data_IF_623967573617
#
_entry.id   IF_623967573617
#
_cell.length_a   1.000
_cell.length_b   1.000
_cell.length_c   1.000
_cell.angle_alpha   90.00
_cell.angle_beta   90.00
_cell.angle_gamma   90.00
#
_symmetry.space_group_name_H-M   'P 1'
#
loop_
_entity.id
_entity.type
_entity.pdbx_description
1 polymer ?
#
# COMPACT_ATOMS: atom_id res chain seq x y z
N UNK A 1 -5.28 1.43 -10.31
CA UNK A 1 -3.98 0.05 -10.83
C UNK A 1 -4.15 -0.71 -11.56
N UNK A 2 -4.71 -2.08 -11.32
CA UNK A 2 -4.88 -3.08 -11.95
C UNK A 2 -5.57 -2.75 -13.11
N UNK A 3 -6.06 -2.26 -13.66
CA UNK A 3 -7.00 -1.91 -14.89
C UNK A 3 -5.35 -1.39 -15.90
N UNK A 4 -4.96 -0.52 -15.43
CA UNK A 4 -3.52 0.90 -15.98
C UNK A 4 -2.54 -0.58 -16.74
N UNK A 5 -2.31 -1.30 -15.44
CA UNK A 5 -1.40 -2.16 -15.71
C UNK A 5 -1.45 -3.43 -16.86
N UNK A 6 -3.01 -3.81 -16.54
CA UNK A 6 -3.75 -4.90 -17.44
C UNK A 6 -3.74 -4.34 -19.08
N UNK A 7 -4.20 -3.08 -18.94
CA UNK A 7 -4.31 -2.27 -20.64
C UNK A 7 -2.79 -2.22 -21.57
N UNK A 8 -2.03 -0.98 -20.51
CA UNK A 8 -0.84 -0.43 -21.13
C UNK A 8 0.60 -0.95 -20.71
N UNK A 9 0.21 -2.49 -19.80
CA UNK A 9 1.69 -2.86 -19.48
C UNK A 9 1.67 -3.98 -19.13
N UNK A 10 1.09 -5.11 -20.16
CA UNK A 10 1.17 -5.80 -20.40
C UNK A 10 2.44 -6.72 -21.30
N UNK A 11 3.25 -6.70 -21.00
CA UNK A 11 4.52 -7.47 -21.33
C UNK A 11 5.39 -8.43 -20.44
N UNK A 12 6.67 -9.16 -20.99
CA UNK A 12 6.96 -10.13 -20.63
C UNK A 12 7.80 -9.76 -19.15
N UNK A 13 8.04 -8.85 -19.22
CA UNK A 13 9.14 -8.32 -17.87
C UNK A 13 8.02 -7.94 -16.54
N UNK A 14 6.75 -7.40 -16.84
CA UNK A 14 6.20 -7.19 -15.93
C UNK A 14 5.17 -8.00 -15.79
N UNK A 15 4.53 -9.23 -16.64
CA UNK A 15 4.34 -10.82 -16.27
C UNK A 15 4.35 -10.73 -15.20
N UNK A 16 5.66 -11.19 -14.51
CA UNK A 16 5.77 -11.89 -13.23
C UNK A 16 5.30 -11.09 -12.04
N UNK A 17 5.74 -9.73 -11.97
CA UNK A 17 5.44 -8.76 -10.95
C UNK A 17 3.69 -8.70 -10.81
N UNK A 18 3.25 -8.41 -11.84
CA UNK A 18 1.72 -7.71 -11.94
C UNK A 18 1.05 -9.37 -11.54
N UNK A 19 1.01 -10.73 -11.32
CA UNK A 19 0.61 -11.98 -11.20
C UNK A 19 1.09 -11.99 -9.58
N UNK A 20 1.99 -11.36 -9.22
CA UNK A 20 2.47 -11.31 -7.66
C UNK A 20 1.50 -10.55 -7.24
N UNK A 21 1.30 -9.32 -8.03
CA UNK A 21 0.32 -8.32 -6.74
C UNK A 21 -1.36 -9.52 -6.95
N UNK A 22 -1.06 -10.21 -7.96
CA UNK A 22 -3.17 -10.69 -8.06
C UNK A 22 -3.27 -11.43 -7.23
N UNK A 23 -1.49 -12.43 -6.91
CA UNK A 23 -1.88 -13.88 -6.18
C UNK A 23 -1.59 -13.06 -4.19
N UNK A 24 -1.11 -12.00 -3.90
CA UNK A 24 -1.06 -11.19 -2.72
C UNK A 24 -2.78 -10.24 -2.39
N UNK A 25 -3.25 -10.22 -3.36
CA UNK A 25 -4.56 -9.97 -3.22
C UNK A 25 -5.71 -11.16 -2.87
N UNK A 26 -5.52 -11.82 -3.39
CA UNK A 26 -6.04 -13.74 -3.08
C UNK A 26 -5.50 -13.87 -1.67
N UNK A 27 -4.49 -13.86 -1.23
CA UNK A 27 -3.83 -13.97 0.10
C UNK A 27 -4.51 -13.11 1.51
N UNK A 28 -4.73 -11.86 0.98
CA UNK A 28 -5.19 -10.92 1.85
C UNK A 28 -6.48 -10.92 1.80
N UNK A 29 -7.31 -11.21 0.54
CA UNK A 29 -8.89 -11.63 0.82
C UNK A 29 -9.35 -12.65 1.65
N UNK A 30 -8.19 -14.06 1.85
CA UNK A 30 -8.33 -15.01 2.33
C UNK A 30 -8.21 -14.77 3.64
N UNK A 31 -6.92 -14.30 4.06
CA UNK A 31 -6.61 -13.54 5.41
C UNK A 31 -7.41 -12.68 6.28
N UNK A 32 -8.48 -11.86 5.39
CA UNK A 32 -9.55 -11.27 6.12
C UNK A 32 -10.54 -12.49 6.07
N UNK A 33 -10.88 -13.31 5.38
CA UNK A 33 -12.09 -13.83 5.23
C UNK A 33 -11.69 -15.46 6.86
N UNK A 34 -10.56 -15.70 6.84
CA UNK A 34 -9.88 -16.38 8.14
C UNK A 34 -9.80 -15.17 9.19
N UNK A 35 -9.76 -14.70 9.84
CA UNK A 35 -10.59 -13.83 10.66
C UNK A 35 -11.62 -13.84 11.19
N UNK A 36 -12.74 -13.40 10.34
CA UNK A 36 -13.87 -13.32 10.59
C UNK A 36 -14.18 -14.96 11.21
N UNK A 37 -13.66 -15.97 10.39
CA UNK A 37 -14.11 -17.32 11.22
C UNK A 37 -13.50 -17.75 12.08
N UNK A 38 -12.35 -17.23 12.16
CA UNK A 38 -11.35 -17.30 14.39
C UNK A 38 -12.07 -16.71 14.61
N UNK A 39 -12.91 -15.74 14.82
CA UNK A 39 -13.63 -14.70 15.71
C UNK A 39 -14.72 -15.74 15.65
N UNK A 40 -15.45 -15.63 14.93
CA UNK A 40 -16.64 -16.87 14.80
C UNK A 40 -16.83 -18.18 15.60
N UNK A 41 -15.50 -19.02 15.58
CA UNK A 41 -14.98 -20.17 16.38
C UNK A 41 -14.26 -20.46 17.47
N UNK A 42 -14.15 -18.83 17.85
CA UNK A 42 -12.91 -18.50 19.31
C UNK A 42 -12.91 -19.32 20.56
N UNK A 43 -13.98 -19.95 20.37
CA UNK A 43 -13.97 -20.60 21.73
C UNK A 43 -13.46 -22.36 21.41
N UNK A 44 -13.81 -22.51 19.77
CA UNK A 44 -12.66 -24.66 19.58
C UNK A 44 -11.17 -23.96 20.03
N UNK A 45 -11.00 -23.21 19.97
CA UNK A 45 -9.68 -23.14 19.61
C UNK A 45 -8.96 -22.29 20.82
N UNK A 46 -9.34 -22.57 22.07
CA UNK A 46 -9.07 -22.19 23.82
C UNK A 46 -7.82 -22.23 23.65
N UNK A 47 -8.10 -20.13 23.93
CA UNK A 47 -6.98 -19.44 24.33
C UNK A 47 -5.78 -19.23 23.11
N UNK A 48 -6.06 -19.84 22.45
CA UNK A 48 -4.68 -19.79 21.09
C UNK A 48 -5.44 -18.41 19.83
N UNK A 49 -6.68 -18.88 19.82
CA UNK A 49 -7.28 -17.36 19.04
C UNK A 49 -6.80 -16.03 18.59
N UNK A 50 -6.01 -15.66 19.92
CA UNK A 50 -5.09 -14.39 19.73
C UNK A 50 -3.63 -14.73 19.17
N UNK A 51 -3.08 -16.05 19.19
CA UNK A 51 -2.02 -16.28 18.83
C UNK A 51 -2.30 -16.21 17.08
N UNK A 52 -3.56 -17.50 16.62
CA UNK A 52 -3.64 -17.29 15.29
C UNK A 52 -4.01 -15.84 14.72
N UNK A 53 -4.34 -15.21 15.38
CA UNK A 53 -4.65 -13.35 14.82
C UNK A 53 -3.50 -12.54 14.44
N UNK A 54 -2.90 -12.83 15.33
CA UNK A 54 -1.11 -12.24 15.43
C UNK A 54 -0.50 -12.87 14.15
N UNK A 55 -0.89 -14.25 13.88
CA UNK A 55 0.10 -14.56 12.84
C UNK A 55 -0.73 -14.20 11.41
N UNK A 56 -1.95 -14.22 11.65
CA UNK A 56 -2.66 -13.22 10.36
C UNK A 56 -2.08 -11.69 10.03
N UNK A 57 -2.03 -11.12 10.89
CA UNK A 57 -2.01 -9.77 10.83
C UNK A 57 0.20 -10.04 10.45
N UNK A 58 0.53 -10.24 10.38
CA UNK A 58 2.19 -10.28 10.42
C UNK A 58 1.76 -10.82 8.79
N UNK A 59 1.28 -11.85 8.60
CA UNK A 59 0.86 -12.38 7.07
C UNK A 59 0.20 -10.96 6.37
N UNK A 60 -0.52 -10.39 6.88
CA UNK A 60 -1.09 -9.09 6.07
C UNK A 60 0.02 -8.30 5.57
N UNK A 61 0.75 -7.82 6.85
CA UNK A 61 1.35 -7.00 6.30
C UNK A 61 2.58 -7.17 5.49
N UNK A 62 3.46 -8.58 5.77
CA UNK A 62 4.55 -8.76 4.66
C UNK A 62 3.54 -8.85 3.17
N UNK A 63 2.40 -9.23 3.13
CA UNK A 63 1.52 -9.27 1.58
C UNK A 63 1.42 -7.28 1.25
N UNK A 64 1.25 -6.96 2.27
CA UNK A 64 1.03 -5.49 2.01
C UNK A 64 2.63 -4.90 1.41
N UNK A 65 3.39 -4.87 2.46
CA UNK A 65 4.64 -4.55 1.39
C UNK A 65 5.32 -5.85 0.41
N UNK A 66 4.76 -6.88 -0.17
CA UNK A 66 5.00 -7.41 -1.24
C UNK A 66 4.50 -6.78 -2.36
N UNK A 67 3.49 -6.08 -2.02
CA UNK A 67 2.11 -5.16 -3.06
C UNK A 67 2.96 -4.07 -3.61
N UNK A 68 3.86 -3.07 -2.66
CA UNK A 68 4.82 -2.15 -2.84
C UNK A 68 5.65 -2.69 -4.23
N UNK A 69 6.46 -3.42 -3.52
CA UNK A 69 7.96 -4.34 -4.17
C UNK A 69 7.92 -4.76 -5.91
N UNK A 70 6.31 -4.95 -5.42
CA UNK A 70 5.80 -5.88 -6.95
C UNK A 70 5.21 -4.51 -7.85
N UNK A 71 4.76 -3.64 -7.26
CA UNK A 71 4.61 -2.37 -8.32
C UNK A 71 5.74 -1.64 -8.72
N UNK A 72 7.07 -1.65 -7.65
CA UNK A 72 8.31 -0.98 -7.89
C UNK A 72 8.97 -1.39 -9.00
N UNK A 73 8.86 -2.85 -9.25
CA UNK A 73 9.23 -3.86 -10.00
C UNK A 73 8.92 -3.61 -11.85
N UNK A 74 7.63 -2.87 -11.46
CA UNK A 74 6.58 -2.77 -12.32
C UNK A 74 6.81 -1.27 -12.99
N UNK A 75 7.16 -0.11 -12.21
CA UNK A 75 7.69 1.14 -12.86
C UNK A 75 8.59 0.98 -12.95
N UNK A 76 9.75 0.11 -12.31
CA UNK A 76 11.06 -0.22 -13.09
C UNK A 76 11.06 -0.04 -14.64
N UNK A 77 10.25 -1.28 -14.41
CA UNK A 77 10.38 -2.50 -15.98
C UNK A 77 9.81 -1.08 -17.21
N UNK A 78 9.00 -0.07 -16.90
CA UNK A 78 7.71 0.99 -17.64
C UNK A 78 9.32 1.66 -17.58
N UNK A 79 9.87 2.06 -16.62
CA UNK A 79 10.73 3.26 -16.76
C UNK A 79 12.16 2.91 -17.67
N UNK A 80 12.06 1.95 -17.92
CA UNK A 80 13.40 1.43 -18.86
C UNK A 80 13.24 1.43 -20.38
N UNK A 81 11.82 1.68 -20.28
CA UNK A 81 10.95 1.34 -21.81
C UNK A 81 10.19 2.52 -22.56
N UNK A 82 10.22 3.63 -21.36
CA UNK A 82 9.31 5.08 -22.17
C UNK A 82 9.78 6.12 -22.29
N UNK A 83 9.19 7.06 -22.97
CA UNK A 83 9.95 8.31 -22.82
C UNK A 83 9.47 9.07 -22.05
N UNK A 84 9.92 10.49 -21.59
CA UNK A 84 9.44 11.70 -21.02
C UNK A 84 8.46 12.24 -22.50
N UNK A 85 7.23 12.56 -22.12
CA UNK A 85 6.20 13.06 -22.96
C UNK A 85 6.74 14.87 -23.71
N UNK A 86 7.69 15.64 -22.43
CA UNK A 86 8.03 16.80 -22.73
C UNK A 86 8.99 17.59 -23.32
N UNK A 87 10.33 16.54 -23.58
CA UNK A 87 11.55 16.78 -24.60
C UNK A 87 12.76 15.60 -24.07
N UNK A 88 13.49 15.90 -25.11
CA UNK A 88 14.52 14.59 -25.22
C UNK A 88 15.80 14.63 -24.12
N UNK A 89 15.77 13.42 -23.28
CA UNK A 89 16.60 12.62 -22.74
C UNK A 89 17.57 13.42 -21.69
N UNK A 90 17.05 13.85 -20.24
CA UNK A 90 17.43 13.54 -19.18
C UNK A 90 18.00 12.08 -19.06
N UNK A 91 19.30 12.16 -18.44
CA UNK A 91 19.90 10.49 -17.82
C UNK A 91 19.31 9.99 -17.25
N UNK A 92 18.02 8.96 -17.68
CA UNK A 92 17.63 7.54 -16.67
C UNK A 92 18.35 6.98 -16.13
N UNK A 93 18.24 7.12 -14.81
CA UNK A 93 18.61 6.18 -13.59
C UNK A 93 18.14 4.87 -13.55
N UNK A 94 18.59 3.90 -13.77
CA UNK A 94 17.86 2.52 -13.68
C UNK A 94 17.48 2.51 -12.07
N UNK A 95 16.14 2.41 -12.65
CA UNK A 95 15.23 2.41 -10.67
C UNK A 95 15.43 1.04 -10.22
N UNK A 96 15.65 1.05 -8.71
CA UNK A 96 15.68 -0.06 -7.82
C UNK A 96 14.39 -0.93 -8.04
N UNK A 97 14.98 -2.63 -7.62
CA UNK A 97 13.87 -3.31 -7.55
C UNK A 97 12.29 -3.58 -6.46
N UNK A 98 13.17 -2.85 -5.33
CA UNK A 98 12.41 -2.83 -4.25
C UNK A 98 12.24 -1.23 -3.70
N UNK A 99 10.81 -1.15 -3.14
CA UNK A 99 10.15 0.48 -2.84
C UNK A 99 10.75 0.94 -1.81
N UNK A 100 11.15 0.16 -1.00
CA UNK A 100 12.53 0.37 0.44
C UNK A 100 13.46 0.53 -0.12
N UNK A 101 14.38 0.37 -1.29
CA UNK A 101 15.61 0.91 -1.98
C UNK A 101 15.32 2.31 -2.61
N UNK A 102 14.04 2.87 -2.74
CA UNK A 102 13.28 4.16 -3.50
C UNK A 102 13.70 5.04 -2.33
N UNK A 103 12.71 4.69 -0.91
CA UNK A 103 12.18 5.66 -0.36
C UNK A 103 12.28 5.18 1.46
N UNK A 104 14.14 4.45 1.46
CA UNK A 104 14.07 4.25 2.84
C UNK A 104 15.92 4.20 2.09
N UNK A 105 16.47 5.77 3.58
CA UNK A 105 18.07 6.05 3.52
C UNK A 105 18.89 5.08 4.13
N UNK A 106 20.54 5.31 3.97
CA UNK A 106 21.09 4.78 4.67
C UNK A 106 21.05 4.67 5.89
N UNK A 107 20.24 5.34 6.75
CA UNK A 107 20.13 5.94 7.95
C UNK A 107 18.60 5.18 8.32
N UNK A 108 17.92 4.38 7.40
CA UNK A 108 17.23 3.50 7.74
C UNK A 108 15.82 4.70 7.95
N UNK A 109 15.96 6.27 7.45
CA UNK A 109 14.56 6.79 7.73
C UNK A 109 14.12 7.56 6.24
N UNK A 110 12.66 7.35 6.31
CA UNK A 110 12.07 8.00 4.82
C UNK A 110 12.97 9.11 4.03
N UNK A 111 12.92 8.83 2.99
CA UNK A 111 13.88 10.24 2.15
C UNK A 111 12.56 11.42 1.38
N UNK A 112 12.99 12.22 1.92
CA UNK A 112 12.27 13.68 1.24
C UNK A 112 11.95 14.01 -0.11
N UNK A 113 11.30 14.32 -1.17
CA UNK A 113 10.86 14.25 -2.12
C UNK A 113 12.00 14.66 -3.41
N UNK A 114 13.56 15.61 -2.67
CA UNK A 114 13.90 16.27 -3.18
C UNK A 114 15.22 15.02 -3.10
N UNK A 115 15.32 14.44 -2.33
CA UNK A 115 16.20 13.55 -1.85
C UNK A 115 15.95 12.05 -3.10
N UNK A 116 14.48 12.55 -3.51
CA UNK A 116 14.55 11.13 -4.37
C UNK A 116 14.51 11.32 -5.56
N UNK A 117 14.10 12.24 -6.20
CA UNK A 117 14.66 13.65 -7.35
C UNK A 117 16.11 13.50 -7.88
N UNK A 118 16.66 13.94 -6.75
CA UNK A 118 18.14 14.21 -6.97
C UNK A 118 18.39 13.02 -7.33
N UNK A 119 18.65 11.51 -6.32
CA UNK A 119 19.34 10.62 -6.25
C UNK A 119 18.62 9.64 -7.38
N UNK A 120 17.46 9.23 -8.16
CA UNK A 120 16.93 9.02 -8.87
C UNK A 120 16.71 9.09 -10.32
N UNK A 121 16.46 10.68 -10.42
CA UNK A 121 16.48 11.35 -11.58
C UNK A 121 15.11 11.27 -12.17
N UNK A 122 13.87 11.10 -11.56
CA UNK A 122 12.52 11.34 -11.61
C UNK A 122 11.92 12.23 -11.22
N UNK A 123 10.75 12.47 -11.87
CA UNK A 123 10.12 13.84 -12.43
C UNK A 123 9.31 14.41 -10.55
N UNK A 124 9.53 15.34 -10.76
CA UNK A 124 8.92 15.51 -9.26
C UNK A 124 8.11 15.47 -8.65
N UNK A 125 6.77 15.31 -9.43
CA UNK A 125 5.49 15.07 -9.17
C UNK A 125 5.71 12.72 -8.61
N UNK A 126 6.64 12.56 -9.26
CA UNK A 126 6.48 11.39 -8.82
C UNK A 126 7.53 10.78 -7.89
N UNK A 127 8.05 12.15 -7.17
CA UNK A 127 9.46 11.67 -6.26
C UNK A 127 8.59 12.20 -5.07
N UNK A 128 7.29 13.14 -4.92
CA UNK A 128 6.48 13.40 -4.16
C UNK A 128 5.92 12.31 -3.68
N UNK A 129 5.15 11.51 -4.67
CA UNK A 129 4.47 10.52 -4.66
C UNK A 129 5.14 9.46 -3.80
N UNK A 130 6.27 9.08 -3.76
CA UNK A 130 6.97 8.04 -3.09
C UNK A 130 7.46 8.78 -1.92
N UNK A 131 7.96 10.04 -1.29
CA UNK A 131 8.22 10.69 -0.37
C UNK A 131 6.90 10.73 1.21
N UNK A 132 5.57 11.15 0.06
CA UNK A 132 4.36 10.80 0.81
C UNK A 132 4.32 9.51 1.56
N UNK A 133 4.63 8.18 0.92
CA UNK A 133 4.17 7.45 0.92
C UNK A 133 4.71 6.51 2.26
N UNK A 134 6.28 6.94 2.23
CA UNK A 134 7.66 6.46 2.67
C UNK A 134 7.43 5.97 4.04
N UNK A 135 7.03 7.23 4.87
CA UNK A 135 6.61 6.80 6.81
C UNK A 135 5.76 5.51 6.84
N UNK A 136 4.22 5.62 6.01
CA UNK A 136 3.36 4.31 6.31
C UNK A 136 4.36 2.86 5.29
N UNK A 137 4.94 3.28 4.44
CA UNK A 137 5.89 1.74 3.95
C UNK A 137 7.23 1.65 4.81
N UNK A 138 7.39 2.65 5.78
CA UNK A 138 8.56 2.33 7.46
C UNK A 138 8.00 2.06 7.97
N UNK A 139 6.55 2.29 8.79
CA UNK A 139 5.62 1.57 9.75
C UNK A 139 5.36 0.41 8.98
N UNK A 140 4.91 0.16 8.08
CA UNK A 140 4.86 -1.68 7.80
C UNK A 140 6.21 -2.44 7.73
N UNK A 141 7.27 -2.01 7.52
CA UNK A 141 8.43 -2.76 8.03
C UNK A 141 9.22 -3.05 8.90
N UNK A 142 8.46 -1.91 9.85
CA UNK A 142 8.91 -1.91 11.36
C UNK A 142 7.78 -3.23 11.61
N UNK A 143 6.55 -3.06 11.53
CA UNK A 143 5.48 -3.93 11.77
C UNK A 143 6.21 -5.23 11.82
N UNK A 144 6.54 -5.53 10.66
CA UNK A 144 6.86 -7.28 10.00
C UNK A 144 7.97 -7.28 11.42
N UNK A 145 9.25 -6.68 11.53
CA UNK A 145 10.15 -6.43 12.01
C UNK A 145 10.29 -7.08 13.58
N UNK A 146 9.61 -6.39 13.87
CA UNK A 146 8.35 -6.03 15.94
C UNK A 146 8.05 -7.45 15.89
N UNK A 147 7.26 -8.06 14.82
CA UNK A 147 6.50 -9.57 14.81
C UNK A 147 7.22 -10.71 14.44
N UNK A 148 8.19 -10.41 13.72
CA UNK A 148 9.02 -11.76 12.78
C UNK A 148 10.71 -11.76 14.04
N UNK A 149 11.10 -10.88 14.77
CA UNK A 149 12.25 -11.13 15.60
C UNK A 149 12.65 -9.33 16.08
N UNK A 150 12.62 -9.74 17.66
CA UNK A 150 13.73 -8.83 18.35
C UNK A 150 13.12 -8.49 20.03
N UNK A 151 12.85 -9.49 20.84
CA UNK A 151 12.76 -9.50 22.01
C UNK A 151 11.54 -8.36 22.55
N UNK A 152 10.87 -8.06 21.99
CA UNK A 152 9.77 -7.01 21.98
C UNK A 152 8.35 -7.58 22.23
N UNK A 153 7.77 -7.08 23.47
CA UNK A 153 6.44 -8.10 23.82
C UNK A 153 5.75 -8.15 22.25
N UNK A 154 4.92 -9.11 21.39
CA UNK A 154 4.06 -9.10 21.02
C UNK A 154 3.07 -8.58 21.26
N UNK A 155 2.29 -7.81 20.55
CA UNK A 155 1.18 -6.79 20.85
C UNK A 155 -0.22 -8.22 21.51
N UNK A 156 -0.39 -7.54 22.29
CA UNK A 156 -1.65 -8.95 23.02
C UNK A 156 -2.59 -8.54 22.37
N UNK A 157 -3.16 -9.68 21.29
CA UNK A 157 -4.52 -9.32 20.97
C UNK A 157 -5.51 -9.99 21.74
N UNK A 158 -6.44 -8.94 22.08
CA UNK A 158 -7.84 -9.35 23.60
C UNK A 158 -8.85 -10.00 22.60
N UNK A 159 -9.46 -11.13 22.85
CA UNK A 159 -10.17 -11.91 21.80
C UNK A 159 -11.33 -11.76 22.75
N UNK A 160 -12.59 -11.23 22.76
CA UNK A 160 -14.07 -11.06 22.75
C UNK A 160 -15.40 -11.76 22.29
N UNK A 161 -15.99 -11.53 22.79
CA UNK A 161 -17.57 -12.08 22.12
C UNK A 161 -17.58 -11.20 21.08
N UNK A 162 -17.10 -10.08 21.45
CA UNK A 162 -17.50 -8.67 20.10
C UNK A 162 -16.06 -8.57 18.89
N UNK A 163 -15.28 -9.90 18.98
CA UNK A 163 -13.95 -9.73 18.05
C UNK A 163 -12.32 -9.90 18.67
N UNK A 164 -11.88 -9.47 18.07
CA UNK A 164 -10.24 -9.34 18.22
C UNK A 164 -10.25 -7.73 18.63
N UNK A 165 -9.50 -7.52 19.45
CA UNK A 165 -9.34 -5.95 20.46
C UNK A 165 -7.45 -5.94 20.63
N UNK A 166 -7.60 -4.59 20.40
CA UNK A 166 -6.18 -4.27 20.48
C UNK A 166 -6.21 -3.02 21.32
N UNK A 167 -4.99 -2.62 22.27
CA UNK A 167 -4.80 -1.22 22.75
C UNK A 167 -4.49 -0.24 21.66
N UNK A 168 -5.02 0.90 22.03
CA UNK A 168 -4.96 2.03 21.05
C UNK A 168 -3.48 2.77 20.80
N UNK A 169 -2.80 2.90 21.82
CA UNK A 169 -1.59 3.18 22.32
C UNK A 169 -0.85 2.57 22.21
N UNK A 170 -1.16 0.98 21.70
CA UNK A 170 0.53 -0.10 21.68
C UNK A 170 0.92 0.14 20.06
N UNK A 171 2.35 0.66 19.94
CA UNK A 171 3.02 0.23 18.32
C UNK A 171 2.47 -1.15 18.21
N UNK A 172 2.36 -1.09 16.95
CA UNK A 172 2.42 -0.38 15.98
C UNK A 172 1.41 0.40 15.31
N UNK A 173 0.36 0.57 16.24
CA UNK A 173 -1.31 0.59 16.35
C UNK A 173 -1.33 2.20 16.24
N UNK A 174 -0.33 2.43 17.31
CA UNK A 174 -0.84 4.35 18.11
C UNK A 174 -0.59 5.54 17.06
N UNK A 175 -0.19 5.31 16.02
CA UNK A 175 -0.13 6.37 14.29
C UNK A 175 -1.66 6.17 14.01
N UNK A 176 -2.25 5.56 14.27
CA UNK A 176 -3.47 5.47 13.16
C UNK A 176 -4.80 5.90 13.53
N UNK A 177 -5.31 7.05 13.02
CA UNK A 177 -6.43 7.94 13.03
C UNK A 177 -7.82 7.09 12.70
N UNK A 178 -8.06 5.85 12.53
CA UNK A 178 -8.96 5.05 12.01
C UNK A 178 -9.88 4.78 13.21
N UNK A 179 -9.92 4.86 14.15
CA UNK A 179 -10.94 4.62 15.44
C UNK A 179 -11.71 6.01 15.21
N UNK A 180 -13.36 5.66 15.22
CA UNK A 180 -14.33 6.29 15.86
C UNK A 180 -14.24 5.95 17.30
N UNK A 181 -14.81 7.62 18.27
CA UNK A 181 -14.96 7.68 19.69
C UNK A 181 -15.90 6.19 19.99
N UNK A 182 -16.67 5.90 19.38
CA UNK A 182 -18.12 5.19 19.86
C UNK A 182 -17.71 3.53 19.95
N UNK A 183 -16.15 3.35 19.67
CA UNK A 183 -15.58 1.88 19.39
C UNK A 183 -14.43 1.49 20.34
N UNK A 184 -14.10 2.94 21.18
CA UNK A 184 -13.31 2.46 22.22
C UNK A 184 -14.02 1.82 23.51
N UNK A 185 -13.42 0.76 23.62
CA UNK A 185 -13.73 0.00 24.64
C UNK A 185 -12.69 0.01 26.39
N UNK A 186 -13.25 0.57 27.79
CA UNK A 186 -12.28 0.48 28.65
C UNK A 186 -10.69 -0.15 28.47
N UNK A 187 -9.80 0.51 29.01
CA UNK A 187 -8.53 0.50 29.39
C UNK A 187 -7.91 0.77 27.71
N UNK A 188 -8.53 1.72 26.76
CA UNK A 188 -8.19 2.18 25.54
C UNK A 188 -8.19 0.62 24.39
N UNK A 189 -9.33 0.08 24.55
CA UNK A 189 -8.88 -1.05 23.72
C UNK A 189 -9.78 -0.53 22.42
N UNK A 190 -9.31 -0.89 21.43
CA UNK A 190 -9.78 -0.55 19.85
C UNK A 190 -10.02 -2.06 19.22
N UNK A 191 -11.32 -1.86 18.10
CA UNK A 191 -11.18 -3.45 17.31
C UNK A 191 -10.28 -3.98 16.68
N UNK A 192 -9.75 -4.58 16.23
CA UNK A 192 -8.72 -4.91 15.42
C UNK A 192 -8.72 -4.72 13.89
N UNK A 193 -9.78 -4.91 13.81
CA UNK A 193 -10.64 -4.71 11.61
C UNK A 193 -10.03 -3.81 11.49
N UNK A 194 -10.52 -2.77 11.75
CA UNK A 194 -10.92 -1.11 11.19
C UNK A 194 -8.69 -0.76 10.92
N UNK A 195 -8.05 -1.36 12.28
CA UNK A 195 -6.26 -1.14 11.77
C UNK A 195 -5.92 -1.41 10.67
N UNK A 196 -6.24 -2.86 10.27
CA UNK A 196 -6.13 -4.29 9.25
C UNK A 196 -6.72 -3.12 7.78
N UNK A 197 -7.93 -3.18 8.33
CA UNK A 197 -8.69 -2.47 7.13
C UNK A 197 -7.76 -0.93 6.47
N UNK A 198 -7.28 -0.34 7.22
CA UNK A 198 -6.92 1.21 6.84
C UNK A 198 -5.14 0.73 6.33
N UNK A 199 -4.49 -0.18 7.10
CA UNK A 199 -2.99 -0.80 6.11
C UNK A 199 -3.27 -1.34 4.84
N UNK A 200 -4.65 -2.06 4.61
CA UNK A 200 -4.31 -2.59 3.52
C UNK A 200 -5.27 -1.71 2.60
N UNK A 201 -5.68 -0.48 2.98
CA UNK A 201 -6.68 -0.20 2.28
C UNK A 201 -5.12 1.28 1.79
N UNK A 202 -4.65 1.86 2.62
CA UNK A 202 -3.55 2.66 2.36
C UNK A 202 -2.62 2.18 1.47
N UNK A 203 -2.10 0.71 1.31
CA UNK A 203 -1.41 -0.15 0.42
C UNK A 203 -1.73 0.47 -0.90
N UNK A 204 -3.50 0.06 -1.03
CA UNK A 204 -3.96 0.46 -2.43
C UNK A 204 -3.41 1.64 -2.96
N UNK A 205 -4.05 2.16 -1.85
CA UNK A 205 -4.00 3.94 -2.65
C UNK A 205 -2.65 4.49 -2.84
N UNK A 206 -1.79 3.91 -2.08
CA UNK A 206 -0.54 4.60 -2.45
C UNK A 206 -0.29 4.06 -4.03
N UNK A 207 -0.15 2.74 -4.28
CA UNK A 207 -0.07 1.77 -5.19
C UNK A 207 -1.02 2.47 -6.38
N UNK A 208 -1.80 2.92 -6.51
CA UNK A 208 -3.28 3.77 -7.15
C UNK A 208 -2.54 4.67 -7.82
N UNK A 209 -1.82 5.49 -6.83
CA UNK A 209 -1.23 7.11 -6.72
C UNK A 209 -0.06 7.18 -7.46
N UNK A 210 0.74 5.80 -6.75
CA UNK A 210 2.01 5.81 -7.73
C UNK A 210 1.85 5.46 -9.33
N UNK A 211 0.99 4.77 -9.86
CA UNK A 211 0.81 3.89 -10.91
C UNK A 211 0.08 5.28 -11.73
N UNK A 212 -0.94 5.59 -11.09
CA UNK A 212 -1.46 6.86 -11.82
C UNK A 212 -0.33 8.01 -12.30
N UNK A 213 0.10 8.36 -11.01
CA UNK A 213 0.69 9.82 -11.38
C UNK A 213 1.98 9.49 -12.55
N UNK A 214 2.59 8.19 -12.39
CA UNK A 214 3.07 7.75 -13.41
C UNK A 214 2.71 7.69 -14.88
N UNK A 215 1.77 7.54 -15.13
CA UNK A 215 0.58 7.37 -16.49
C UNK A 215 0.20 8.87 -16.77
N UNK A 216 0.74 10.30 -16.14
CA UNK A 216 0.68 11.42 -16.31
C UNK A 216 1.55 11.46 -17.15
N UNK A 217 2.73 11.38 -16.32
CA UNK A 217 4.24 11.96 -16.27
C UNK A 217 4.47 11.30 -17.60
N UNK A 218 4.51 9.54 -18.40
CA UNK A 218 4.79 8.95 -19.31
C UNK A 218 3.72 8.70 -20.19
N UNK A 219 4.51 8.48 -21.83
CA UNK A 219 3.23 8.24 -22.69
C UNK A 219 3.28 6.64 -22.49
N UNK A 220 2.39 6.56 -22.02
CA UNK A 220 1.83 4.76 -22.23
C UNK A 220 1.83 4.30 -23.98
N UNK A 221 1.51 3.05 -24.17
CA UNK A 221 1.22 2.49 -25.13
C UNK A 221 -0.70 2.25 -25.46
N UNK A 222 -0.86 2.12 -26.15
CA UNK A 222 -2.60 1.75 -26.55
C UNK A 222 -3.19 1.10 -25.73
N UNK A 223 -4.28 1.19 -25.21
CA UNK A 223 -4.57 0.40 -24.45
C UNK A 223 -5.24 -1.17 -25.02
N UNK A 224 -4.42 -1.95 -24.39
CA UNK A 224 -4.98 -3.55 -25.22
C UNK A 224 -6.18 -3.78 -25.64
N UNK A 225 -6.66 -3.73 -24.67
CA UNK A 225 -8.30 -3.96 -24.93
C UNK A 225 -9.77 -2.55 -24.51
N UNK A 226 -9.49 -1.25 -25.22
CA UNK A 226 -10.19 -0.43 -24.92
C UNK A 226 -11.85 -0.78 -24.14
N UNK A 227 -12.22 0.45 -23.14
CA UNK A 227 -13.68 0.10 -22.40
C UNK A 227 -13.27 -1.47 -21.66
N UNK A 228 -12.39 -2.44 -21.48
CA UNK A 228 -13.03 -3.21 -20.44
C UNK A 228 -11.94 -3.40 -19.92
N UNK A 229 -12.82 -3.01 -18.08
CA UNK A 229 -12.47 -3.30 -16.77
C UNK A 229 -11.94 -4.55 -16.00
N UNK A 230 -11.02 -4.33 -15.83
CA UNK A 230 -10.55 -6.01 -15.33
C UNK A 230 -11.00 -6.52 -13.40
N UNK A 231 -11.64 -7.10 -13.27
CA UNK A 231 -12.39 -7.44 -12.13
C UNK A 231 -11.01 -8.62 -11.18
N UNK A 232 -10.70 -8.12 -10.24
CA UNK A 232 -10.39 -9.43 -9.56
C UNK A 232 -11.79 -10.24 -8.99
N UNK A 233 -11.56 -11.33 -9.06
CA UNK A 233 -12.63 -12.54 -8.24
C UNK A 233 -11.75 -13.33 -7.30
N UNK A 234 -12.54 -13.22 -6.54
CA UNK A 234 -11.86 -13.80 -5.31
C UNK A 234 -13.17 -14.79 -4.51
N UNK A 235 -12.67 -15.76 -4.09
CA UNK A 235 -14.35 -16.39 -3.49
C UNK A 235 -14.14 -15.66 -2.15
N UNK A 236 -12.91 -15.67 -1.38
CA UNK A 236 -13.47 -14.41 -0.12
C UNK A 236 -13.16 -12.65 -0.47
N UNK A 237 -13.41 -12.70 -1.91
CA UNK A 237 -13.62 -11.21 -2.09
C UNK A 237 -14.49 -10.34 -1.58
N UNK A 238 -15.65 -10.92 -1.07
CA UNK A 238 -16.59 -9.82 0.23
C UNK A 238 -15.81 -9.54 1.19
N UNK A 239 -15.22 -10.30 1.80
CA UNK A 239 -14.56 -9.76 3.33
C UNK A 239 -13.74 -8.56 2.87
N UNK A 240 -12.76 -8.63 2.08
CA UNK A 240 -12.02 -7.71 1.28
C UNK A 240 -12.42 -6.65 1.65
N UNK A 241 -13.65 -6.76 0.49
CA UNK A 241 -14.51 -5.56 -0.37
C UNK A 241 -15.20 -4.91 0.71
N UNK A 242 -15.96 -5.42 1.97
CA UNK A 242 -16.57 -5.03 3.19
C UNK A 242 -15.47 -4.28 3.94
N UNK A 243 -13.80 -4.64 3.82
CA UNK A 243 -12.90 -4.14 4.78
C UNK A 243 -12.49 -2.87 4.09
N UNK A 244 -12.11 -2.76 3.11
CA UNK A 244 -12.11 -1.65 2.25
C UNK A 244 -13.27 -0.84 2.32
N UNK A 245 -14.22 -1.04 2.03
CA UNK A 245 -15.34 0.23 2.12
C UNK A 245 -15.44 1.16 3.58
N UNK A 246 -15.78 0.01 4.59
CA UNK A 246 -15.57 0.79 5.93
C UNK A 246 -14.00 1.33 6.52
N UNK A 247 -12.87 1.17 5.49
CA UNK A 247 -11.47 1.91 5.84
C UNK A 247 -11.73 3.09 4.90
N UNK A 248 -12.37 2.78 3.77
CA UNK A 248 -12.54 4.23 2.58
C UNK A 248 -13.31 5.48 3.54
N UNK A 249 -14.47 4.88 4.17
CA UNK A 249 -15.05 5.98 5.05
C UNK A 249 -14.55 6.11 6.46
N UNK A 250 -13.42 6.39 6.50
CA UNK A 250 -12.55 6.37 7.51
C UNK A 250 -10.94 7.10 7.31
N UNK A 251 -10.97 7.18 6.15
CA UNK A 251 -9.60 7.70 5.87
C UNK A 251 -10.16 9.40 5.56
N UNK A 252 -8.96 9.86 6.25
CA UNK A 252 -8.67 10.99 5.76
C UNK A 252 -7.80 11.60 5.65
N UNK A 253 -7.96 12.21 4.09
CA UNK A 253 -6.53 12.24 3.16
C UNK A 253 -5.67 13.61 3.93
N UNK A 254 -4.17 13.52 3.78
CA UNK A 254 -3.33 14.51 4.39
C UNK A 254 -3.60 15.69 3.80
N UNK A 255 -3.23 16.83 4.58
CA UNK A 255 -3.37 18.20 3.75
C UNK A 255 -2.31 18.40 2.47
N UNK A 256 -1.25 17.75 2.40
CA UNK A 256 -0.55 17.51 1.23
C UNK A 256 -0.98 16.83 -0.28
N UNK A 257 -2.19 16.80 -0.15
CA UNK A 257 -2.99 16.39 -1.39
C UNK A 257 -2.93 17.78 -2.41
N UNK A 258 -3.77 19.41 -1.74
CA UNK A 258 -3.28 20.33 -2.67
C UNK A 258 -2.16 20.84 -2.99
N UNK A 259 -1.02 20.31 -2.61
CA UNK A 259 0.05 20.30 -3.22
C UNK A 259 0.38 19.57 -4.08
N UNK A 260 0.17 18.35 -4.37
CA UNK A 260 0.17 17.31 -5.43
C UNK A 260 -0.49 17.96 -6.92
N UNK A 261 -1.43 18.36 -6.35
CA UNK A 261 -2.34 19.29 -7.49
C UNK A 261 -1.59 20.02 -8.22
N UNK A 262 -1.17 21.52 -7.29
CA UNK A 262 -0.74 22.22 -7.74
C UNK A 262 0.77 21.55 -8.48
N UNK A 263 1.50 21.27 -8.37
CA UNK A 263 2.81 20.52 -8.86
C UNK A 263 2.37 19.80 -10.19
N UNK A 264 1.11 18.97 -10.32
CA UNK A 264 0.85 18.07 -11.29
C UNK A 264 0.09 18.81 -12.64
N UNK A 265 -0.10 20.58 -11.87
CA UNK A 265 -0.58 21.74 -12.99
C UNK A 265 0.54 21.99 -13.51
N UNK A 266 1.95 21.83 -12.82
CA UNK A 266 3.00 22.73 -13.51
C UNK A 266 3.92 21.72 -14.16
N UNK A 267 3.68 20.60 -13.82
CA UNK A 267 3.86 19.72 -15.08
C UNK A 267 3.45 19.29 -16.37
N UNK A 268 2.06 19.59 -16.19
CA UNK A 268 1.20 19.38 -17.10
C UNK A 268 0.46 20.79 -18.07
N UNK A 269 1.15 21.54 -17.65
CA UNK A 269 1.08 22.60 -18.68
C UNK A 269 1.22 23.07 -19.80
N UNK A 270 0.67 23.23 -20.90
CA UNK A 270 1.44 23.12 -21.88
C UNK A 270 2.46 24.61 -22.36
N UNK A 271 3.55 24.88 -21.96
CA UNK A 271 4.26 25.95 -22.40
C UNK A 271 3.54 26.64 -23.20
N UNK A 272 2.82 27.63 -23.35
CA UNK A 272 2.40 28.78 -24.05
C UNK A 272 3.89 29.23 -25.20
N UNK A 273 3.98 28.89 -26.18
CA UNK A 273 4.69 29.08 -27.35
C UNK A 273 4.68 30.85 -27.54
N UNK A 274 5.78 31.34 -27.84
CA UNK A 274 5.86 32.94 -27.61
C UNK A 274 5.40 33.28 -29.09
#
# INVERSE_FOLDING_TARGET
MLNLIAQHVCFEETAKPFMGIWDDLYNVAASVAKLDLLMAHQSEVEGQAGRMVITEVEYLAVQCRSIFDYLQRIIKAIWSKVRYKEDGSSPKKTLPNSFGDMVIGGDNKPRTAAEIEERFMIPQALAFVYARHAPFFANLRTMRDAIVHKGSPTPVIFTTQKGAYIESTLWPFSAMTTWRSDEFEPNSLVPLKPALGAMIYLTLLAAEELIHTYSLIVELGHPLCPNHALFLRASSGKALADLLADADKRYVPPPSDEQLATVLVREGAPKAEP
#
